data_IF_701237585178
#
_entry.id   IF_701237585178
#
_cell.length_a   1.000
_cell.length_b   1.000
_cell.length_c   1.000
_cell.angle_alpha   90.00
_cell.angle_beta   90.00
_cell.angle_gamma   90.00
#
_symmetry.space_group_name_H-M   'P 1'
#
loop_
_entity.id
_entity.type
_entity.pdbx_description
1 polymer ?
#
# COMPACT_ATOMS: atom_id res chain seq x y z
N UNK A 1 24.92 4.84 -2.38
CA UNK A 1 24.27 3.61 -2.71
C UNK A 1 23.69 2.92 -1.93
N UNK A 2 24.40 2.01 -0.86
CA UNK A 2 23.97 0.84 0.01
C UNK A 2 22.53 1.81 1.22
N UNK A 3 22.66 3.19 1.22
CA UNK A 3 21.25 3.49 2.21
C UNK A 3 20.06 3.35 1.45
N UNK A 4 20.21 3.25 0.10
CA UNK A 4 19.02 3.72 -0.81
C UNK A 4 18.90 2.47 -1.09
N UNK A 5 20.00 1.34 -1.06
CA UNK A 5 20.05 -0.02 -1.67
C UNK A 5 18.86 -0.97 -0.85
N UNK A 6 19.21 -0.01 0.80
CA UNK A 6 18.64 -1.13 1.67
C UNK A 6 16.74 -1.35 1.59
N UNK A 7 16.30 -0.29 1.20
CA UNK A 7 15.35 -1.03 1.01
C UNK A 7 15.03 -1.98 -0.11
N UNK A 8 15.28 -1.81 -0.89
CA UNK A 8 14.99 -2.94 -1.23
C UNK A 8 15.37 -4.03 -1.20
N UNK A 9 16.11 -4.62 0.28
CA UNK A 9 16.24 -5.90 0.15
C UNK A 9 15.16 -6.03 1.55
N UNK A 10 14.29 -5.22 1.88
CA UNK A 10 13.26 -5.24 2.91
C UNK A 10 12.03 -5.68 1.86
N UNK A 11 11.78 -5.03 0.70
CA UNK A 11 11.24 -5.23 0.04
C UNK A 11 10.58 -6.21 -1.14
N UNK A 12 11.99 -6.89 -1.46
CA UNK A 12 12.26 -8.48 -2.08
C UNK A 12 11.51 -9.53 -1.08
N UNK A 13 11.88 -9.15 0.25
CA UNK A 13 11.91 -10.86 1.14
C UNK A 13 10.30 -10.55 1.55
N UNK A 14 9.78 -9.39 1.43
CA UNK A 14 8.61 -9.29 2.16
C UNK A 14 6.97 -9.97 0.67
N UNK A 15 7.81 -9.43 -0.41
CA UNK A 15 7.39 -9.70 -1.78
C UNK A 15 6.06 -11.17 -1.74
N UNK A 16 7.10 -12.15 -1.40
CA UNK A 16 6.26 -13.36 -1.63
C UNK A 16 5.60 -13.90 -0.49
N UNK A 17 5.77 -13.96 1.03
CA UNK A 17 5.30 -14.00 2.11
C UNK A 17 4.23 -13.32 1.92
N UNK A 18 4.40 -11.90 1.59
CA UNK A 18 3.27 -11.03 1.85
C UNK A 18 1.92 -11.44 0.96
N UNK A 19 2.60 -11.78 -0.60
CA UNK A 19 1.33 -12.16 -1.18
C UNK A 19 0.57 -13.61 -0.51
N UNK A 20 1.43 -14.49 0.21
CA UNK A 20 0.88 -15.50 0.55
C UNK A 20 0.16 -15.36 1.57
N UNK A 21 0.20 -14.68 2.61
CA UNK A 21 -0.20 -13.89 3.93
C UNK A 21 -1.79 -13.08 3.43
N UNK A 22 -1.46 -12.36 2.70
CA UNK A 22 -2.48 -11.71 1.84
C UNK A 22 -3.68 -12.40 1.12
N UNK A 23 -3.42 -13.79 0.42
CA UNK A 23 -4.16 -14.75 0.42
C UNK A 23 -5.03 -15.30 1.42
N UNK A 24 -4.55 -15.53 2.65
CA UNK A 24 -5.13 -16.19 3.47
C UNK A 24 -5.75 -15.59 4.23
N UNK A 25 -5.50 -14.51 4.79
CA UNK A 25 -5.90 -13.53 6.12
C UNK A 25 -7.05 -12.47 5.47
N UNK A 26 -6.91 -12.10 3.70
CA UNK A 26 -7.24 -11.00 3.14
C UNK A 26 -6.35 -9.81 3.06
N UNK A 27 -6.53 -9.18 1.87
CA UNK A 27 -5.97 -8.21 1.24
C UNK A 27 -5.99 -6.77 1.65
N UNK A 28 -7.26 -6.60 2.83
CA UNK A 28 -7.78 -5.11 3.25
C UNK A 28 -6.92 -4.81 4.25
N UNK A 29 -6.59 -5.67 5.15
CA UNK A 29 -5.57 -5.15 6.47
C UNK A 29 -3.94 -5.03 6.06
N UNK A 30 -3.37 -6.05 5.09
CA UNK A 30 -2.01 -5.59 5.14
C UNK A 30 -1.53 -4.28 3.91
N UNK A 31 -2.60 -4.26 2.93
CA UNK A 31 -2.91 -2.69 1.93
C UNK A 31 -2.38 -1.72 3.21
N UNK A 32 -3.92 -1.79 4.15
CA UNK A 32 -3.93 -0.40 5.22
C UNK A 32 -2.54 -0.17 5.75
N UNK A 33 -2.47 -1.73 6.45
CA UNK A 33 -1.11 -1.12 7.68
C UNK A 33 0.11 -0.91 7.11
N UNK A 34 0.44 -1.75 5.85
CA UNK A 34 1.32 -1.57 4.72
C UNK A 34 1.84 0.06 4.49
N UNK A 35 0.78 0.82 4.23
CA UNK A 35 0.67 1.97 4.53
C UNK A 35 0.74 3.23 5.48
N UNK A 36 0.18 2.50 6.57
CA UNK A 36 0.98 3.04 7.98
C UNK A 36 1.93 3.16 8.11
N UNK A 37 2.55 1.62 8.18
CA UNK A 37 3.73 1.24 8.96
C UNK A 37 5.01 2.54 7.92
N UNK A 38 4.41 2.36 6.43
CA UNK A 38 5.01 2.84 5.64
C UNK A 38 4.77 4.48 5.89
N UNK A 39 4.27 5.31 6.44
CA UNK A 39 3.78 6.40 6.21
C UNK A 39 4.53 6.67 7.79
N UNK A 40 4.21 6.38 8.83
CA UNK A 40 4.90 6.42 10.51
C UNK A 40 7.06 6.51 9.98
N UNK A 41 6.90 5.56 9.80
CA UNK A 41 8.68 5.11 9.28
C UNK A 41 9.25 6.12 8.68
N UNK A 42 8.45 6.78 7.40
CA UNK A 42 9.12 7.80 6.88
C UNK A 42 9.22 8.86 7.27
N UNK A 43 8.32 9.24 8.45
CA UNK A 43 8.21 10.35 9.29
C UNK A 43 8.92 10.28 10.35
N UNK A 44 9.58 9.11 10.56
CA UNK A 44 10.94 8.91 11.68
C UNK A 44 12.45 9.15 10.85
N UNK A 45 12.50 9.00 9.58
CA UNK A 45 13.52 9.04 8.83
C UNK A 45 14.17 10.27 8.79
N UNK A 46 13.93 11.35 9.27
CA UNK A 46 14.76 12.41 8.88
C UNK A 46 14.92 12.81 10.97
N UNK A 47 14.49 12.16 11.69
CA UNK A 47 15.19 11.59 13.05
C UNK A 47 16.48 11.14 13.20
N UNK A 48 16.03 10.08 12.42
CA UNK A 48 17.22 8.73 12.11
C UNK A 48 18.58 9.15 11.17
N UNK A 49 17.75 9.96 10.21
CA UNK A 49 18.94 10.78 10.00
C UNK A 49 19.88 11.20 10.43
N UNK A 50 19.69 12.67 11.20
CA UNK A 50 19.86 13.21 12.23
C UNK A 50 21.27 12.42 13.54
N UNK A 51 20.73 11.05 13.64
CA UNK A 51 21.53 10.54 14.92
C UNK A 51 22.16 9.50 14.14
N UNK A 52 21.72 8.42 13.29
CA UNK A 52 23.06 7.56 12.61
C UNK A 52 22.80 7.25 11.26
N UNK A 53 23.76 7.02 10.46
CA UNK A 53 23.20 6.14 9.39
C UNK A 53 22.69 4.80 9.43
N UNK A 54 23.52 4.21 10.73
CA UNK A 54 22.65 2.61 10.91
C UNK A 54 21.78 3.06 11.45
N UNK A 55 20.67 3.51 12.10
CA UNK A 55 19.72 3.82 12.45
C UNK A 55 18.77 3.80 11.15
N UNK A 56 19.11 4.44 10.02
CA UNK A 56 18.56 5.26 8.98
C UNK A 56 18.64 3.63 7.87
N UNK A 57 19.37 3.13 7.88
CA UNK A 57 19.51 1.59 7.09
C UNK A 57 18.77 0.61 7.66
N UNK A 58 18.50 0.82 8.85
CA UNK A 58 17.56 -0.19 9.43
C UNK A 58 15.91 -0.12 9.02
N UNK A 59 15.79 1.41 9.09
CA UNK A 59 14.66 2.18 8.91
C UNK A 59 14.18 1.74 7.55
N UNK A 60 15.38 2.26 6.58
CA UNK A 60 14.90 2.19 5.66
C UNK A 60 14.68 0.37 4.66
N UNK A 61 15.15 -0.64 5.74
CA UNK A 61 14.66 -1.85 5.04
C UNK A 61 13.15 -2.47 5.90
N UNK A 62 12.91 -1.97 7.03
CA UNK A 62 11.49 -1.95 7.69
C UNK A 62 10.61 -1.43 6.75
N UNK A 63 10.57 0.04 6.05
CA UNK A 63 9.98 0.88 5.03
C UNK A 63 9.52 -0.82 4.11
N UNK A 64 10.96 -0.82 3.36
CA UNK A 64 10.51 -2.17 2.63
C UNK A 64 10.00 -2.88 3.00
N UNK A 65 10.21 -3.60 3.94
CA UNK A 65 9.07 -4.89 4.39
C UNK A 65 7.76 -4.18 4.42
N UNK A 66 7.40 -3.08 4.95
CA UNK A 66 5.92 -2.72 5.11
C UNK A 66 5.41 -2.60 3.90
N UNK A 67 6.41 -1.90 3.00
CA UNK A 67 5.67 -1.51 1.38
C UNK A 67 5.81 -2.81 0.16
N UNK A 68 6.33 -3.68 0.64
CA UNK A 68 6.61 -5.24 -0.07
C UNK A 68 5.67 -6.03 -0.29
N UNK A 69 4.17 -5.76 1.19
CA UNK A 69 3.21 -6.84 0.73
C UNK A 69 2.18 -5.66 0.33
N UNK A 70 2.56 -4.74 -0.15
CA UNK A 70 1.02 -3.57 -0.05
C UNK A 70 0.95 -4.23 -2.09
N UNK A 71 1.67 -4.25 -2.92
CA UNK A 71 1.67 -4.54 -3.77
C UNK A 71 0.64 -6.04 -4.37
N UNK A 72 0.96 -7.03 -3.97
CA UNK A 72 0.42 -8.74 -3.74
C UNK A 72 -1.07 -8.24 -3.02
N UNK A 73 -1.14 -7.30 -1.76
CA UNK A 73 -2.86 -7.17 -1.17
C UNK A 73 -3.69 -6.51 -2.40
N UNK A 74 -2.92 -5.78 -2.79
CA UNK A 74 -3.89 -5.12 -3.51
C UNK A 74 -4.69 -5.99 -5.13
N UNK A 75 -3.55 -6.73 -5.04
CA UNK A 75 -3.90 -7.72 -6.76
C UNK A 75 -4.89 -8.70 -6.20
N UNK A 76 -4.88 -9.68 -4.81
CA UNK A 76 -5.82 -10.17 -3.86
C UNK A 76 -6.94 -9.73 -4.28
N UNK A 77 -7.00 -7.79 -3.01
CA UNK A 77 -8.02 -7.20 -3.04
C UNK A 77 -8.93 -7.32 -4.14
N UNK A 78 -8.52 -6.72 -5.04
CA UNK A 78 -9.13 -6.54 -6.35
C UNK A 78 -9.28 -8.02 -7.16
N UNK A 79 -8.61 -8.72 -6.88
CA UNK A 79 -9.19 -10.52 -7.28
C UNK A 79 -10.94 -10.88 -6.85
N UNK A 80 -10.88 -10.65 -5.55
CA UNK A 80 -12.01 -10.88 -4.65
C UNK A 80 -13.06 -9.70 -5.27
N UNK A 81 -12.87 -8.59 -6.12
CA UNK A 81 -13.66 -7.38 -6.41
C UNK A 81 -13.76 -6.82 -7.57
N UNK A 82 -13.14 -7.48 -8.58
CA UNK A 82 -13.58 -7.23 -9.67
C UNK A 82 -13.37 -8.71 -10.60
N UNK A 83 -14.40 -8.27 -11.38
CA UNK A 83 -15.32 -9.26 -12.72
C UNK A 83 -13.54 -9.66 -13.40
N UNK A 84 -13.62 -11.25 -13.75
CA UNK A 84 -12.57 -11.21 -15.06
C UNK A 84 -12.27 -10.46 -15.96
N UNK A 85 -13.50 -9.97 -16.43
CA UNK A 85 -13.24 -8.99 -17.53
C UNK A 85 -12.53 -7.53 -17.29
N UNK A 86 -12.90 -6.85 -16.49
CA UNK A 86 -12.62 -5.66 -15.87
C UNK A 86 -11.29 -5.68 -15.26
N UNK A 87 -11.30 -6.56 -14.37
CA UNK A 87 -10.39 -7.06 -13.42
C UNK A 87 -8.74 -5.89 -14.01
N UNK A 88 -8.49 -6.26 -15.71
CA UNK A 88 -7.18 -6.09 -15.74
C UNK A 88 -6.56 -4.38 -16.03
N UNK A 89 -8.35 -3.66 -16.64
CA UNK A 89 -8.77 -2.29 -16.45
C UNK A 89 -8.38 -1.65 -14.66
N UNK A 90 -9.01 -2.42 -13.90
CA UNK A 90 -8.94 -1.88 -12.32
C UNK A 90 -7.57 -1.71 -12.35
N UNK A 91 -7.02 -2.91 -12.12
CA UNK A 91 -5.53 -2.75 -12.29
C UNK A 91 -4.66 -2.16 -12.66
N UNK A 92 -4.99 -1.59 -13.78
CA UNK A 92 -3.84 -0.60 -15.07
C UNK A 92 -4.50 1.06 -14.23
N UNK A 93 -5.74 1.22 -13.84
CA UNK A 93 -6.05 2.52 -13.39
C UNK A 93 -5.57 2.82 -12.22
N UNK A 94 -5.28 1.18 -11.48
CA UNK A 94 -4.85 1.66 -9.90
C UNK A 94 -3.12 1.43 -10.22
N UNK A 95 -2.66 1.32 -10.84
CA UNK A 95 -1.18 1.39 -10.96
C UNK A 95 -0.99 2.76 -11.87
N UNK A 96 -1.58 3.41 -12.63
CA UNK A 96 -1.26 4.80 -13.08
C UNK A 96 -1.91 5.76 -11.94
N UNK A 97 -2.44 5.83 -11.60
CA UNK A 97 -3.10 6.80 -10.40
C UNK A 97 -1.32 6.59 -9.36
N UNK A 98 -0.58 5.48 -8.75
CA UNK A 98 -0.01 5.55 -8.22
C UNK A 98 1.17 6.05 -8.89
N UNK A 99 2.15 5.81 -9.95
CA UNK A 99 2.69 6.47 -10.98
C UNK A 99 2.64 8.52 -10.91
N UNK A 100 0.96 8.51 -11.22
CA UNK A 100 0.63 9.70 -11.11
C UNK A 100 1.12 10.70 -9.10
N UNK A 101 0.66 9.94 -8.58
CA UNK A 101 1.20 10.20 -7.47
C UNK A 101 2.97 10.67 -7.09
N UNK A 102 3.18 9.63 -7.77
CA UNK A 102 4.91 9.31 -7.67
C UNK A 102 5.54 10.58 -8.29
N UNK A 103 4.54 11.26 -9.54
CA UNK A 103 5.41 12.42 -10.20
C UNK A 103 5.05 13.07 -9.69
N UNK A 104 4.08 13.75 -8.84
CA UNK A 104 3.31 14.98 -8.11
C UNK A 104 4.60 15.02 -7.04
N UNK A 105 5.02 13.98 -6.76
CA UNK A 105 5.67 14.38 -5.66
C UNK A 105 7.42 14.77 -5.78
N UNK A 106 7.94 13.83 -7.27
CA UNK A 106 8.87 14.56 -7.37
C UNK A 106 8.81 15.90 -8.30
N UNK A 107 7.56 16.09 -8.89
CA UNK A 107 7.59 17.50 -9.58
C UNK A 107 7.80 18.88 -8.52
N UNK A 108 6.92 18.49 -7.72
CA UNK A 108 7.40 19.56 -6.14
C UNK A 108 8.18 19.43 -5.08
N UNK A 109 9.68 18.57 -5.79
CA UNK A 109 11.08 18.95 -5.24
C UNK A 109 11.26 18.02 -3.98
N UNK A 110 10.46 17.39 -3.22
CA UNK A 110 10.10 16.59 -2.04
C UNK A 110 10.35 18.01 -0.47
N UNK A 111 10.26 19.03 -1.31
CA UNK A 111 10.34 20.52 -0.23
C UNK A 111 9.62 19.61 1.13
N UNK A 112 10.50 19.77 2.14
CA UNK A 112 10.10 19.01 3.34
C UNK A 112 8.68 19.16 4.09
N UNK A 113 8.52 20.57 4.04
CA UNK A 113 6.75 20.45 4.57
C UNK A 113 5.68 19.60 3.64
N UNK A 114 6.63 19.70 2.31
CA UNK A 114 5.09 18.23 1.65
C UNK A 114 5.02 17.39 1.87
N UNK A 115 6.49 16.79 1.91
CA UNK A 115 6.82 15.15 2.16
C UNK A 115 6.26 15.02 3.59
N UNK A 116 6.36 15.83 4.72
CA UNK A 116 5.38 15.58 5.34
C UNK A 116 4.30 15.47 5.65
N UNK A 117 3.36 16.44 5.27
CA UNK A 117 1.86 16.59 4.61
C UNK A 117 1.76 15.56 3.80
N UNK A 118 1.97 14.69 2.88
CA UNK A 118 1.66 13.57 2.27
C UNK A 118 1.68 12.23 3.39
N UNK A 119 3.01 12.21 4.09
CA UNK A 119 2.99 10.97 4.83
C UNK A 119 2.09 10.89 6.14
N UNK A 120 1.42 11.84 7.07
CA UNK A 120 0.61 12.68 7.58
C UNK A 120 -0.47 12.37 6.83
N UNK A 121 -1.06 12.32 5.63
CA UNK A 121 -1.90 12.53 4.96
C UNK A 121 -2.27 10.58 4.80
N UNK A 122 -1.23 9.90 4.79
CA UNK A 122 -1.03 8.38 4.45
C UNK A 122 -1.76 7.49 5.74
N UNK A 123 -1.55 8.60 7.00
CA UNK A 123 -1.96 8.22 8.59
C UNK A 123 -3.65 8.42 8.33
N UNK A 124 -4.07 9.35 7.72
CA UNK A 124 -5.47 9.79 7.81
C UNK A 124 -5.94 8.70 6.78
N UNK A 125 -5.41 8.83 5.73
CA UNK A 125 -6.29 7.94 4.96
C UNK A 125 -6.30 6.60 5.44
N UNK A 126 -5.71 6.03 6.10
CA UNK A 126 -5.24 4.70 6.62
C UNK A 126 -7.02 4.50 7.90
N UNK A 127 -6.95 5.63 8.21
CA UNK A 127 -8.28 5.49 8.74
C UNK A 127 -9.51 5.84 8.45
N UNK A 128 -9.75 6.31 6.85
CA UNK A 128 -10.52 6.15 5.91
C UNK A 128 -10.98 4.64 5.52
N UNK A 129 -9.56 4.15 5.18
CA UNK A 129 -9.24 2.44 4.81
C UNK A 129 -9.99 1.67 5.30
N UNK A 130 -9.99 1.95 6.85
CA UNK A 130 -10.76 0.83 8.15
C UNK A 130 -11.98 0.71 7.74
N UNK A 131 -12.80 2.16 7.49
CA UNK A 131 -14.21 1.96 7.25
C UNK A 131 -14.52 1.76 6.28
N UNK A 132 -14.55 2.72 4.97
CA UNK A 132 -14.97 2.14 3.72
C UNK A 132 -14.30 0.99 2.59
N UNK A 133 -12.94 0.45 2.83
CA UNK A 133 -12.87 -1.07 2.37
C UNK A 133 -13.11 -2.55 3.14
N UNK A 134 -13.23 -3.52 2.42
CA UNK A 134 -13.91 -4.43 2.91
C UNK A 134 -12.89 -5.64 1.82
N UNK A 135 -12.80 -6.46 2.50
CA UNK A 135 -12.08 -8.06 1.87
C UNK A 135 -13.15 -8.71 0.60
N UNK A 136 -14.04 -8.57 0.81
CA UNK A 136 -15.15 -8.92 -0.55
C UNK A 136 -16.30 -8.54 -0.10
N UNK A 137 -17.34 -8.50 -1.46
CA UNK A 137 -18.50 -7.85 -2.01
C UNK A 137 -19.82 -8.78 -0.76
N UNK A 138 -19.19 -10.01 0.01
CA UNK A 138 -19.98 -10.58 0.49
C UNK A 138 -20.22 -10.10 2.22
N UNK A 139 -19.21 -9.52 2.59
CA UNK A 139 -19.08 -8.78 4.07
C UNK A 139 -19.24 -7.52 4.12
N UNK A 140 -19.40 -6.48 2.66
CA UNK A 140 -19.43 -5.27 2.68
C UNK A 140 -20.97 -4.65 2.71
N UNK A 141 -21.22 -3.82 4.21
CA UNK A 141 -22.34 -3.57 3.84
C UNK A 141 -23.31 -2.64 3.38
N UNK A 142 -22.65 -1.79 2.72
CA UNK A 142 -23.65 -0.68 1.53
C UNK A 142 -23.82 -1.31 -0.17
N UNK A 143 -22.81 -2.39 -0.33
CA UNK A 143 -23.27 -2.87 -1.92
C UNK A 143 -24.33 -3.27 -2.12
N UNK A 144 -25.24 -3.09 -3.31
CA UNK A 144 -26.42 -3.20 -3.47
C UNK A 144 -26.18 -4.68 -3.64
N UNK A 145 -27.46 -5.31 -4.05
CA UNK A 145 -27.58 -7.10 -4.25
C UNK A 145 -27.80 -7.18 -5.41
N UNK A 146 -27.87 -6.49 -6.69
CA UNK A 146 -27.62 -6.68 -8.13
C UNK A 146 -26.09 -6.57 -8.35
N UNK A 147 -25.25 -5.50 -7.82
CA UNK A 147 -23.93 -5.47 -7.93
C UNK A 147 -23.00 -6.67 -6.98
N UNK A 148 -23.47 -7.47 -6.17
CA UNK A 148 -22.98 -8.16 -5.62
C UNK A 148 -23.20 -9.28 -5.96
N UNK A 149 -24.36 -9.67 -6.25
CA UNK A 149 -24.62 -11.41 -7.63
C UNK A 149 -23.67 -10.91 -8.72
N UNK A 150 -23.68 -9.89 -9.29
CA UNK A 150 -22.72 -9.61 -10.63
C UNK A 150 -21.49 -10.40 -9.88
N UNK A 151 -20.77 -9.67 -8.93
CA UNK A 151 -19.51 -9.85 -8.92
C UNK A 151 -19.02 -11.33 -8.66
N UNK A 152 -20.08 -11.98 -7.53
CA UNK A 152 -19.81 -12.75 -7.19
C UNK A 152 -20.11 -14.16 -7.90
N UNK A 153 -21.08 -13.85 -9.33
CA UNK A 153 -21.42 -14.53 -9.84
C UNK A 153 -20.15 -14.92 -11.29
N UNK A 154 -19.30 -13.86 -11.40
CA UNK A 154 -18.64 -13.05 -12.54
C UNK A 154 -17.02 -13.74 -11.58
N UNK A 155 -16.73 -14.50 -10.12
CA UNK A 155 -15.57 -14.95 -9.99
C UNK A 155 -15.65 -16.27 -10.07
#
# INVERSE_FOLDING_TARGET
GIILGSFFYGYIVMLIPGGWLAERNGGKHFVGLGVLISSVLSLLTPLAARYSYKMLIVLRILEGLAQGVIYPSVNVLLSCWAPPEERSKMLVITWTVGYFGYFIQKSRGMKFPFFFLLKRGGIVWYLFWCFLVYDSPSVHPRISLEEKEYIVTAI
#
